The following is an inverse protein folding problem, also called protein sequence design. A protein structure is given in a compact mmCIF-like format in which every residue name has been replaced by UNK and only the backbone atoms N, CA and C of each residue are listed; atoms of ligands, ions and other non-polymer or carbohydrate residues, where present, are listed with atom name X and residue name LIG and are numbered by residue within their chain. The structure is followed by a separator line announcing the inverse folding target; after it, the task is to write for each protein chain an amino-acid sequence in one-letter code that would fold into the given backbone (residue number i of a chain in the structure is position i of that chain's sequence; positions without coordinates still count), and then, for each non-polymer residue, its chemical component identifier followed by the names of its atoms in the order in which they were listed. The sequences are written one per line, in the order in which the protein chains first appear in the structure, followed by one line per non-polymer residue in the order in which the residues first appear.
data_IF_664889334810
#
_entry.id   IF_664889334810
#
_cell.length_a   1.000
_cell.length_b   1.000
_cell.length_c   1.000
_cell.angle_alpha   90.00
_cell.angle_beta   90.00
_cell.angle_gamma   90.00
#
_symmetry.space_group_name_H-M   'P 1'
#
loop_
_entity.id
_entity.type
_entity.pdbx_description
1 polymer ?
#
# COMPACT_ATOMS: atom_id res chain seq x y z
N UNK A 1 53.77 42.97 31.14
CA UNK A 1 52.94 42.57 29.77
C UNK A 1 52.55 41.68 29.68
N UNK A 2 53.19 40.68 30.08
CA UNK A 2 52.61 39.06 29.67
C UNK A 2 50.99 38.57 29.99
N UNK A 3 50.57 38.67 31.35
CA UNK A 3 49.48 38.21 31.50
C UNK A 3 48.06 39.02 31.17
N UNK A 4 48.29 39.95 30.25
CA UNK A 4 47.27 40.58 29.46
C UNK A 4 47.15 39.94 28.01
N UNK A 5 48.04 39.12 27.14
CA UNK A 5 48.23 38.34 26.28
C UNK A 5 47.14 37.17 26.51
N UNK A 6 47.49 36.40 27.88
CA UNK A 6 46.98 35.12 27.90
C UNK A 6 45.33 35.32 27.92
N UNK A 7 44.82 36.65 28.92
CA UNK A 7 43.28 36.61 28.76
C UNK A 7 43.39 37.08 27.26
N UNK A 8 43.73 37.80 26.41
CA UNK A 8 43.10 37.47 25.31
C UNK A 8 43.02 36.65 24.57
N UNK A 9 44.20 35.90 24.45
CA UNK A 9 44.17 34.09 23.64
C UNK A 9 43.11 33.26 24.38
N UNK A 10 42.50 33.14 25.74
CA UNK A 10 41.83 32.32 26.37
C UNK A 10 39.96 32.68 25.94
N UNK A 11 39.93 34.37 25.45
CA UNK A 11 38.75 34.53 25.32
C UNK A 11 38.48 34.38 23.81
N UNK A 12 39.19 34.79 22.66
CA UNK A 12 39.32 33.84 21.38
C UNK A 12 39.30 32.63 21.53
N UNK A 13 39.86 31.92 22.55
CA UNK A 13 39.01 30.16 22.03
C UNK A 13 38.10 29.99 22.80
N UNK A 14 37.35 30.87 23.66
CA UNK A 14 36.19 30.26 24.43
C UNK A 14 35.16 30.76 23.48
N UNK A 15 35.01 31.87 22.21
CA UNK A 15 33.91 32.57 21.09
C UNK A 15 33.92 31.55 19.84
N UNK A 16 35.03 31.03 19.91
CA UNK A 16 35.06 30.38 18.50
C UNK A 16 34.77 28.17 19.09
N UNK A 17 34.39 28.60 20.34
CA UNK A 17 33.89 27.03 20.59
C UNK A 17 32.51 27.27 20.88
N UNK A 18 31.89 28.37 21.18
CA UNK A 18 30.48 28.90 20.95
C UNK A 18 29.58 28.80 19.59
N UNK A 19 31.07 28.90 18.44
CA UNK A 19 29.84 29.28 17.28
C UNK A 19 30.06 27.78 16.38
N UNK A 20 30.76 26.70 16.97
CA UNK A 20 30.82 25.61 16.68
C UNK A 20 28.76 24.44 17.06
N UNK A 21 28.08 25.31 17.65
CA UNK A 21 27.75 24.22 18.19
C UNK A 21 25.68 25.43 17.45
N UNK A 22 25.80 25.47 16.36
CA UNK A 22 24.45 25.60 15.77
C UNK A 22 24.22 24.70 15.36
N UNK A 23 23.15 24.00 15.89
CA UNK A 23 22.50 23.12 15.72
C UNK A 23 21.75 23.43 14.59
N UNK A 24 22.09 22.39 13.35
CA UNK A 24 21.76 23.00 11.90
C UNK A 24 20.38 22.18 11.90
N UNK A 25 19.37 23.07 11.94
CA UNK A 25 17.73 23.08 11.74
C UNK A 25 18.14 22.24 10.84
N UNK A 26 17.44 20.74 10.45
CA UNK A 26 17.60 19.52 9.46
C UNK A 26 15.90 20.36 9.24
N UNK A 27 15.77 21.29 7.90
CA UNK A 27 14.09 21.85 7.44
C UNK A 27 14.11 20.48 7.09
N UNK A 28 12.54 20.23 7.23
CA UNK A 28 11.68 19.20 7.28
C UNK A 28 11.60 19.24 5.45
N UNK A 29 12.34 18.21 4.51
CA UNK A 29 11.98 18.50 3.13
C UNK A 29 10.39 19.13 2.86
N UNK A 30 10.28 20.05 1.89
CA UNK A 30 9.31 20.84 1.21
C UNK A 30 8.25 19.89 0.39
N UNK A 31 6.83 19.33 0.95
CA UNK A 31 6.24 18.19 0.99
C UNK A 31 5.43 18.70 -0.37
N UNK A 32 5.29 18.35 -1.78
CA UNK A 32 4.35 18.55 -2.48
C UNK A 32 3.43 17.86 -3.29
N UNK A 33 1.99 17.51 -3.34
CA UNK A 33 1.41 16.87 -3.99
C UNK A 33 1.51 16.51 -5.54
N UNK A 34 1.67 15.44 -5.50
CA UNK A 34 1.43 14.76 -6.64
C UNK A 34 0.45 14.19 -7.54
N UNK A 35 0.04 14.14 -8.16
CA UNK A 35 -1.57 12.90 -9.15
C UNK A 35 -0.22 11.90 -9.69
N UNK A 36 0.03 10.67 -8.85
CA UNK A 36 0.58 9.62 -9.52
C UNK A 36 -0.36 8.80 -10.21
N UNK A 37 0.04 8.68 -11.48
CA UNK A 37 -0.82 7.20 -11.96
C UNK A 37 -0.23 5.70 -11.90
N UNK A 38 -0.60 4.93 -11.19
CA UNK A 38 -0.67 3.67 -11.07
C UNK A 38 -1.06 2.51 -12.26
N UNK A 39 -0.41 1.48 -13.33
CA UNK A 39 -1.21 0.70 -14.19
C UNK A 39 -1.19 -0.38 -13.37
N UNK A 40 -1.92 -0.98 -13.48
CA UNK A 40 -2.56 -2.55 -12.90
C UNK A 40 -1.66 -3.29 -14.57
N UNK A 41 -0.99 -3.91 -14.49
CA UNK A 41 -0.23 -4.51 -15.67
C UNK A 41 -0.40 -6.41 -15.35
N UNK A 42 -1.35 -7.06 -16.25
CA UNK A 42 -1.71 -7.93 -16.26
C UNK A 42 -1.59 -9.56 -16.33
N UNK A 43 -0.08 -9.37 -15.21
CA UNK A 43 0.78 -10.34 -15.59
C UNK A 43 0.29 -10.78 -13.62
N UNK A 44 -0.88 -11.11 -12.99
CA UNK A 44 -0.94 -11.63 -11.73
C UNK A 44 -0.70 -13.22 -11.79
N UNK A 45 0.62 -13.46 -11.53
CA UNK A 45 1.37 -14.63 -10.95
C UNK A 45 0.17 -15.34 -10.06
N UNK A 46 -0.72 -15.79 -10.32
CA UNK A 46 -1.44 -16.55 -9.52
C UNK A 46 -2.70 -17.22 -10.57
N UNK A 47 -2.82 -18.42 -10.32
CA UNK A 47 -4.11 -19.23 -11.30
C UNK A 47 -5.25 -18.82 -9.89
N UNK A 48 -6.25 -18.15 -11.12
CA UNK A 48 -7.48 -18.25 -10.28
C UNK A 48 -8.24 -18.29 -11.91
N UNK A 49 -7.96 -18.64 -12.81
CA UNK A 49 -8.75 -18.50 -13.83
C UNK A 49 -10.34 -19.15 -13.46
N UNK A 50 -11.09 -18.48 -13.22
CA UNK A 50 -12.58 -18.77 -12.82
C UNK A 50 -13.52 -18.68 -14.49
N UNK A 51 -13.31 -19.76 -15.18
CA UNK A 51 -13.96 -20.16 -16.02
C UNK A 51 -13.63 -19.31 -17.57
N UNK A 52 -11.96 -19.20 -17.36
CA UNK A 52 -11.37 -18.39 -18.52
C UNK A 52 -11.99 -16.84 -18.61
N UNK A 53 -12.97 -15.97 -17.44
CA UNK A 53 -13.02 -15.26 -17.23
C UNK A 53 -11.68 -14.32 -16.50
N UNK A 54 -11.29 -13.46 -17.26
CA UNK A 54 -9.95 -12.68 -16.08
C UNK A 54 -10.20 -11.95 -15.40
N UNK A 55 -9.79 -11.25 -14.51
CA UNK A 55 -10.05 -10.70 -13.10
C UNK A 55 -10.21 -9.02 -14.16
N UNK A 56 -11.46 -8.94 -13.61
CA UNK A 56 -11.44 -7.33 -14.72
C UNK A 56 -11.69 -6.06 -13.06
N UNK A 57 -10.85 -4.98 -13.48
CA UNK A 57 -11.10 -3.96 -12.99
C UNK A 57 -12.39 -2.95 -13.22
N UNK A 58 -13.30 -3.08 -11.91
CA UNK A 58 -14.37 -2.08 -12.10
C UNK A 58 -14.94 -0.95 -11.79
N UNK A 59 -15.61 0.17 -12.25
CA UNK A 59 -15.50 1.07 -11.46
C UNK A 59 -15.70 1.82 -9.80
N UNK A 60 -14.88 2.08 -9.37
CA UNK A 60 -15.29 2.27 -7.79
C UNK A 60 -14.07 1.21 -7.25
N UNK A 61 -13.21 0.63 -7.74
CA UNK A 61 -11.85 -0.23 -7.26
C UNK A 61 -11.00 1.06 -6.95
N UNK A 62 -10.61 0.55 -5.57
CA UNK A 62 -9.49 1.74 -5.20
C UNK A 62 -8.45 0.77 -4.59
N UNK A 63 -7.08 1.53 -4.53
CA UNK A 63 -5.74 1.30 -4.08
C UNK A 63 -5.31 2.17 -2.82
N UNK A 64 -4.47 1.55 -2.24
CA UNK A 64 -3.76 2.22 -1.31
C UNK A 64 -2.42 2.17 -1.21
N UNK A 65 -1.98 3.43 -1.41
CA UNK A 65 -0.25 3.29 -1.98
C UNK A 65 0.28 4.19 -1.14
N UNK A 66 2.00 3.44 -0.62
CA UNK A 66 3.08 4.13 -0.07
C UNK A 66 4.13 3.85 -0.75
N UNK A 67 5.51 4.13 -0.55
CA UNK A 67 6.48 4.17 -1.15
C UNK A 67 7.60 4.16 -0.31
N UNK A 68 8.83 3.26 -0.84
CA UNK A 68 10.39 3.83 0.15
C UNK A 68 11.27 4.59 -0.73
N UNK A 69 12.22 5.18 -0.20
CA UNK A 69 12.96 6.23 -1.22
C UNK A 69 14.31 5.59 -0.22
N UNK A 70 15.21 5.42 -1.22
CA UNK A 70 16.46 4.81 -0.70
C UNK A 70 16.43 4.11 0.76
N UNK A 71 15.45 3.02 0.66
CA UNK A 71 14.72 2.15 1.36
C UNK A 71 14.53 2.37 2.67
N UNK A 72 13.49 3.87 2.57
CA UNK A 72 13.23 4.28 3.65
C UNK A 72 11.63 4.63 3.22
N UNK A 73 11.37 4.02 4.37
CA UNK A 73 9.86 3.84 3.98
C UNK A 73 9.14 5.62 4.06
N UNK A 74 7.85 5.87 3.16
CA UNK A 74 6.99 7.05 4.06
C UNK A 74 6.34 6.67 5.43
N UNK A 75 5.41 7.84 5.66
CA UNK A 75 4.78 7.75 7.08
C UNK A 75 3.40 7.46 7.27
N UNK A 76 2.86 7.48 5.46
CA UNK A 76 1.53 7.20 5.45
C UNK A 76 1.23 6.19 4.08
N UNK A 77 0.06 6.07 4.36
CA UNK A 77 -0.83 5.80 2.58
C UNK A 77 -1.46 6.86 2.04
N UNK A 78 -1.31 6.72 0.72
CA UNK A 78 -2.06 7.73 -0.18
C UNK A 78 -3.38 7.01 -0.65
N UNK A 79 -4.81 7.69 -0.66
CA UNK A 79 -5.48 6.31 -1.38
C UNK A 79 -5.59 7.01 -2.95
N UNK A 80 -6.51 6.36 -3.40
CA UNK A 80 -6.63 6.94 -4.84
C UNK A 80 -8.06 7.15 -5.01
N UNK A 81 -8.36 8.04 -5.54
CA UNK A 81 -9.90 8.48 -5.71
C UNK A 81 -10.91 8.25 -7.05
N UNK A 82 -9.35 7.28 -7.80
CA UNK A 82 -10.12 6.15 -9.16
C UNK A 82 -10.56 5.46 -9.34
N UNK A 83 -10.79 5.21 -10.38
CA UNK A 83 -10.99 4.54 -11.33
C UNK A 83 -11.06 4.54 -12.41
N UNK A 84 -11.55 3.72 -13.17
CA UNK A 84 -10.83 3.03 -14.35
C UNK A 84 -12.56 2.24 -14.51
N UNK A 85 -12.07 2.45 -15.95
CA UNK A 85 -13.20 1.49 -16.69
C UNK A 85 -13.47 -0.24 -16.38
N UNK A 86 -14.19 -0.98 -16.98
CA UNK A 86 -14.48 -2.34 -16.91
C UNK A 86 -13.33 -2.90 -17.90
N UNK A 87 -12.48 -3.37 -17.02
CA UNK A 87 -10.74 -3.97 -18.29
C UNK A 87 -9.94 -4.87 -16.95
N UNK A 88 -9.40 -5.60 -17.80
CA UNK A 88 -8.55 -6.21 -17.30
C UNK A 88 -7.21 -5.34 -17.09
N UNK A 89 -6.69 -4.21 -17.34
CA UNK A 89 -5.67 -3.41 -17.21
C UNK A 89 -6.72 -1.82 -16.82
N UNK A 90 -6.29 -1.62 -15.37
CA UNK A 90 -6.63 -0.40 -14.79
C UNK A 90 -5.41 0.43 -14.29
N UNK A 91 -5.93 2.06 -14.15
CA UNK A 91 -5.27 3.29 -13.95
C UNK A 91 -5.55 3.84 -13.11
N UNK A 92 -5.13 3.79 -11.85
CA UNK A 92 -5.16 4.69 -10.65
C UNK A 92 -4.42 5.71 -10.20
N UNK A 93 -5.36 7.30 -10.25
CA UNK A 93 -5.05 7.82 -10.16
C UNK A 93 -4.54 8.40 -8.69
N UNK A 94 -3.44 8.66 -7.95
CA UNK A 94 -3.30 8.40 -6.21
C UNK A 94 -2.27 10.21 -5.88
N UNK A 95 -3.39 11.03 -5.39
CA UNK A 95 -2.66 12.15 -4.85
C UNK A 95 -1.91 11.80 -3.59
N UNK A 96 -0.50 12.16 -3.87
CA UNK A 96 0.42 11.97 -2.77
C UNK A 96 1.51 13.26 -2.47
N UNK A 97 1.93 13.26 -1.58
CA UNK A 97 2.53 14.17 -0.80
C UNK A 97 3.39 13.81 -0.74
N UNK A 98 4.55 14.09 -1.62
CA UNK A 98 5.95 13.44 -1.82
C UNK A 98 7.01 14.71 -1.03
N UNK A 99 8.12 14.80 -1.10
CA UNK A 99 9.48 15.02 -0.66
C UNK A 99 9.87 15.88 -2.30
N UNK A 100 9.69 17.25 -2.36
CA UNK A 100 10.04 18.22 -3.31
C UNK A 100 11.31 17.63 -3.62
N UNK A 101 11.89 17.26 -5.40
CA UNK A 101 12.85 17.18 -5.84
C UNK A 101 14.33 16.77 -5.15
N UNK A 102 13.59 15.75 -4.43
CA UNK A 102 14.29 14.34 -4.52
C UNK A 102 14.71 13.46 -5.08
N UNK A 103 16.56 13.19 -5.60
CA UNK A 103 16.64 12.23 -6.33
C UNK A 103 16.73 11.25 -5.64
N UNK A 104 16.19 10.15 -5.73
CA UNK A 104 16.83 8.90 -5.24
C UNK A 104 16.11 7.68 -5.29
N UNK A 105 16.28 6.35 -4.89
CA UNK A 105 15.83 5.41 -5.47
C UNK A 105 14.37 4.90 -4.66
N UNK A 106 13.05 5.15 -5.93
CA UNK A 106 12.16 5.47 -5.64
C UNK A 106 11.12 3.50 -5.73
N UNK A 107 10.42 2.96 -4.86
CA UNK A 107 9.75 2.25 -5.03
C UNK A 107 8.30 2.64 -4.76
N UNK A 108 7.34 1.95 -5.02
CA UNK A 108 6.24 2.29 -4.81
C UNK A 108 5.41 0.85 -4.42
N UNK A 109 4.83 1.05 -3.37
CA UNK A 109 4.13 -0.35 -2.71
C UNK A 109 2.39 -0.20 -3.03
N UNK A 110 1.77 -1.08 -3.17
CA UNK A 110 0.08 -0.95 -3.13
C UNK A 110 -0.56 -2.27 -2.58
N UNK A 111 -1.67 -1.81 -2.19
CA UNK A 111 -2.87 -2.80 -1.92
C UNK A 111 -4.07 -2.67 -1.85
N UNK A 112 -4.77 -3.24 -2.42
CA UNK A 112 -6.33 -3.51 -2.71
C UNK A 112 -6.96 -4.61 -1.92
N UNK A 113 -8.26 -3.83 -1.86
CA UNK A 113 -8.83 -2.95 -2.09
C UNK A 113 -8.65 -1.84 -0.73
N UNK A 114 -8.33 -0.46 -1.06
CA UNK A 114 -8.51 0.26 0.05
C UNK A 114 -8.83 0.51 1.09
N UNK A 115 -9.66 -0.12 0.84
CA UNK A 115 -11.31 -0.03 2.25
C UNK A 115 -10.55 -1.37 3.40
N UNK A 116 -9.44 -2.31 2.95
CA UNK A 116 -9.11 -3.27 3.30
C UNK A 116 -8.00 -2.72 4.56
N UNK A 117 -7.31 -1.56 4.13
CA UNK A 117 -5.87 -0.89 5.08
C UNK A 117 -7.08 -0.46 6.07
N UNK A 118 -6.48 -0.51 7.58
CA UNK A 118 -7.10 -0.09 8.19
C UNK A 118 -6.30 0.89 9.18
N UNK A 119 -5.08 0.65 9.00
CA UNK A 119 -3.43 1.11 9.26
C UNK A 119 -2.22 0.90 9.13
N UNK A 120 -1.53 1.64 9.05
CA UNK A 120 0.04 1.25 8.98
C UNK A 120 1.15 2.03 9.76
N UNK A 121 1.97 1.00 10.64
CA UNK A 121 3.24 1.34 11.10
C UNK A 121 4.77 0.93 9.76
N UNK A 122 5.24 2.12 9.77
CA UNK A 122 6.14 2.33 9.01
C UNK A 122 7.73 2.59 9.47
N UNK A 123 7.98 1.61 10.14
CA UNK A 123 9.78 2.11 10.67
C UNK A 123 10.42 1.03 9.48
N UNK A 124 11.25 0.56 10.77
CA UNK A 124 12.43 -0.71 10.00
C UNK A 124 12.02 -1.56 9.18
N UNK A 125 10.80 -2.33 10.07
CA UNK A 125 9.77 -3.37 9.49
C UNK A 125 8.19 -3.08 9.16
N UNK A 126 8.03 -1.87 8.23
CA UNK A 126 6.63 -1.71 7.85
C UNK A 126 5.27 -3.00 8.04
N UNK A 127 4.67 -2.91 8.85
CA UNK A 127 3.09 -3.61 8.89
C UNK A 127 1.74 -2.60 8.86
N UNK A 128 1.09 -3.45 8.10
CA UNK A 128 -0.37 -3.25 7.49
C UNK A 128 -1.18 -3.78 8.12
N UNK A 129 -1.90 -3.50 9.07
CA UNK A 129 -3.22 -3.77 9.33
C UNK A 129 -4.22 -3.91 8.47
N UNK A 130 -4.84 -4.67 8.06
CA UNK A 130 -5.76 -5.00 7.55
C UNK A 130 -6.92 -6.08 7.41
N UNK A 131 -8.06 -5.68 7.12
CA UNK A 131 -9.68 -6.25 7.57
C UNK A 131 -10.20 -7.04 6.32
N UNK A 132 -10.28 -8.63 7.00
CA UNK A 132 -11.02 -9.11 5.59
C UNK A 132 -12.11 -9.05 6.30
N UNK A 133 -13.55 -8.50 5.80
CA UNK A 133 -15.10 -9.08 6.13
C UNK A 133 -15.27 -10.32 6.43
N UNK A 134 -16.06 -10.51 7.04
CA UNK A 134 -16.47 -11.75 7.96
C UNK A 134 -17.83 -12.22 7.29
N UNK A 135 -18.74 -11.33 6.54
CA UNK A 135 -19.82 -11.22 6.04
C UNK A 135 -19.41 -10.91 4.36
N UNK A 136 -19.35 -11.67 3.73
CA UNK A 136 -19.04 -11.38 2.31
C UNK A 136 -20.35 -11.25 0.95
N UNK A 137 -20.49 -10.78 0.45
CA UNK A 137 -21.67 -10.38 -0.84
C UNK A 137 -21.43 -10.93 -2.09
N UNK A 138 -21.18 -12.32 -2.34
CA UNK A 138 -20.78 -12.55 -3.85
C UNK A 138 -21.86 -12.20 -4.74
N UNK A 139 -21.74 -12.25 -5.85
CA UNK A 139 -22.30 -12.06 -6.74
C UNK A 139 -22.64 -13.35 -7.55
N UNK A 140 -23.63 -14.11 -8.13
CA UNK A 140 -23.20 -15.05 -9.14
C UNK A 140 -22.58 -15.07 -10.62
N UNK A 141 -21.78 -13.84 -10.75
CA UNK A 141 -20.80 -13.58 -11.55
C UNK A 141 -19.47 -13.96 -10.82
N UNK A 142 -19.27 -13.21 -9.96
CA UNK A 142 -17.87 -13.32 -9.14
C UNK A 142 -17.94 -12.80 -7.58
N UNK A 143 -16.81 -13.12 -7.00
CA UNK A 143 -16.79 -12.75 -5.70
C UNK A 143 -16.88 -11.75 -5.03
N UNK A 144 -17.11 -11.20 -3.57
CA UNK A 144 -17.10 -9.58 -3.05
C UNK A 144 -15.84 -9.37 -3.17
N UNK A 145 -15.52 -8.00 -3.87
CA UNK A 145 -14.22 -7.10 -4.08
C UNK A 145 -13.49 -6.58 -2.98
N UNK A 146 -14.70 -7.00 -1.68
CA UNK A 146 -14.30 -6.39 -0.40
C UNK A 146 -13.31 -7.04 0.37
N UNK A 147 -13.29 -7.99 -0.27
CA UNK A 147 -12.54 -9.20 0.53
C UNK A 147 -11.35 -9.92 -0.34
N UNK A 148 -11.13 -9.82 -1.72
CA UNK A 148 -10.12 -9.82 -2.22
C UNK A 148 -8.77 -9.16 -2.23
N UNK A 149 -8.31 -9.43 -0.88
CA UNK A 149 -6.88 -8.56 -0.69
C UNK A 149 -5.77 -9.04 -1.66
N UNK A 150 -5.08 -7.73 -1.95
CA UNK A 150 -4.37 -8.02 -3.16
C UNK A 150 -3.04 -7.09 -2.52
N UNK A 151 -1.68 -7.20 -2.87
CA UNK A 151 -0.28 -6.38 -2.56
C UNK A 151 0.22 -6.36 -4.03
N UNK A 152 0.68 -5.31 -3.59
CA UNK A 152 1.72 -5.21 -5.48
C UNK A 152 2.68 -4.19 -4.99
N UNK A 153 4.00 -4.69 -5.77
CA UNK A 153 5.45 -3.80 -5.84
C UNK A 153 5.07 -2.73 -6.87
N UNK A 154 5.97 -2.19 -7.41
CA UNK A 154 6.72 -1.37 -8.68
C UNK A 154 6.95 -2.11 -9.62
N UNK A 155 6.72 -2.86 -10.63
CA UNK A 155 8.03 -3.46 -11.02
C UNK A 155 9.26 -3.04 -11.82
N UNK A 156 9.72 -1.37 -11.38
CA UNK A 156 11.12 -1.18 -11.56
C UNK A 156 11.23 0.02 -10.27
N UNK A 157 12.60 0.73 -10.47
CA UNK A 157 12.66 1.70 -9.39
C UNK A 157 13.27 2.55 -9.97
N UNK A 158 12.46 3.63 -9.72
CA UNK A 158 12.69 5.36 -10.27
C UNK A 158 13.86 6.14 -9.85
N UNK A 159 14.37 6.81 -10.62
CA UNK A 159 15.50 8.12 -9.84
C UNK A 159 15.16 9.20 -9.67
N UNK A 160 13.64 9.63 -9.68
CA UNK A 160 12.71 10.45 -9.47
C UNK A 160 11.81 10.25 -8.99
N UNK A 161 10.71 10.94 -9.01
CA UNK A 161 8.94 11.14 -8.72
C UNK A 161 8.76 10.17 -10.24
N UNK A 162 8.15 10.07 -10.45
CA UNK A 162 7.72 9.37 -12.13
C UNK A 162 6.51 10.31 -12.51
N UNK A 163 6.60 10.45 -13.82
CA UNK A 163 5.84 11.53 -14.57
C UNK A 163 5.40 10.28 -15.58
N UNK A 164 5.19 9.16 -15.60
CA UNK A 164 4.53 8.14 -16.71
C UNK A 164 3.38 7.49 -15.56
N UNK A 165 2.88 6.59 -15.96
CA UNK A 165 2.21 5.58 -15.27
C UNK A 165 2.81 4.27 -14.59
N UNK A 166 2.79 4.22 -13.48
CA UNK A 166 3.76 3.60 -12.66
C UNK A 166 3.07 1.78 -12.72
N UNK A 167 4.25 1.01 -13.27
CA UNK A 167 3.52 -0.35 -13.71
C UNK A 167 3.20 -1.06 -12.07
N UNK A 168 2.62 -1.94 -11.86
CA UNK A 168 1.79 -2.91 -10.61
C UNK A 168 2.04 -4.26 -10.94
N UNK A 169 2.60 -4.79 -10.04
CA UNK A 169 2.70 -5.98 -10.73
C UNK A 169 1.80 -6.96 -8.97
N UNK A 170 0.44 -7.45 -9.09
CA UNK A 170 -0.28 -7.67 -8.31
C UNK A 170 0.19 -9.18 -7.89
N UNK A 171 -0.52 -9.26 -6.30
CA UNK A 171 -0.29 -10.73 -5.70
C UNK A 171 -1.25 -10.51 -5.09
N UNK A 172 -2.39 -12.14 -5.20
CA UNK A 172 -3.43 -11.98 -4.50
C UNK A 172 -2.76 -12.81 -3.19
N UNK A 173 -3.59 -12.51 -2.01
CA UNK A 173 -3.19 -12.90 -0.99
C UNK A 173 -3.98 -13.95 0.12
N UNK A 174 -5.38 -13.78 -0.68
CA UNK A 174 -6.42 -14.31 -0.33
C UNK A 174 -6.79 -15.56 -1.28
N UNK A 175 -7.26 -16.62 -0.67
CA UNK A 175 -7.71 -17.57 -2.19
C UNK A 175 -9.79 -17.66 -1.91
N UNK A 176 -10.05 -17.98 -3.39
CA UNK A 176 -11.51 -18.14 -3.67
C UNK A 176 -12.15 -19.38 -3.25
N UNK A 177 -13.14 -19.75 -2.89
CA UNK A 177 -13.66 -20.87 -3.53
C UNK A 177 -15.47 -20.81 -4.28
N UNK A 178 -15.43 -21.67 -5.33
CA UNK A 178 -16.51 -21.88 -6.01
C UNK A 178 -16.99 -23.21 -5.27
N UNK A 179 -18.27 -22.66 -4.90
CA UNK A 179 -19.11 -24.07 -3.66
C UNK A 179 -20.70 -23.93 -4.22
N UNK A 180 -20.86 -24.98 -4.92
CA UNK A 180 -22.21 -25.65 -5.66
C UNK A 180 -23.03 -26.08 -4.65
N UNK A 181 -23.91 -25.96 -4.40
CA UNK A 181 -25.07 -26.26 -3.26
C UNK A 181 -26.10 -27.18 -3.69
N UNK A 182 -26.01 -28.06 -3.51
CA UNK A 182 -26.79 -29.29 -4.30
C UNK A 182 -28.53 -29.42 -3.10
N UNK A 183 -28.94 -28.70 -3.57
CA UNK A 183 -30.44 -28.85 -2.72
C UNK A 183 -31.54 -29.90 -3.13
N UNK A 184 -31.97 -30.73 -2.03
CA UNK A 184 -33.09 -31.61 -2.50
C UNK A 184 -34.53 -30.75 -2.87
N UNK A 185 -35.24 -30.64 -4.23
CA UNK A 185 -36.08 -30.41 -4.63
C UNK A 185 -36.85 -28.92 -3.73
N UNK A 186 -35.86 -28.03 -3.61
CA UNK A 186 -36.94 -26.64 -3.83
C UNK A 186 -38.29 -26.15 -4.01
N UNK A 187 -39.47 -26.23 -3.99
CA UNK A 187 -40.45 -26.26 -4.64
C UNK A 187 -41.20 -24.25 -5.50
N UNK A 188 -39.43 -23.51 -5.35
CA UNK A 188 -39.31 -22.44 -6.11
C UNK A 188 -39.84 -21.42 -5.03
N UNK A 189 -40.49 -21.68 -3.96
CA UNK A 189 -41.01 -20.43 -2.80
C UNK A 189 -39.47 -20.49 -1.46
N UNK A 190 -38.80 -21.15 -1.65
CA UNK A 190 -37.67 -21.48 -0.86
C UNK A 190 -36.59 -20.71 -0.92
N UNK A 191 -35.92 -19.41 -0.38
CA UNK A 191 -34.54 -19.07 -0.64
C UNK A 191 -33.57 -19.68 0.25
N UNK A 192 -32.21 -19.34 -0.25
CA UNK A 192 -30.68 -19.50 0.82
C UNK A 192 -30.83 -18.37 1.23
N UNK A 193 -30.80 -17.56 1.91
CA UNK A 193 -30.97 -16.72 3.23
C UNK A 193 -28.90 -16.35 3.00
N UNK A 194 -28.63 -17.51 3.64
CA UNK A 194 -26.81 -17.20 4.09
C UNK A 194 -26.46 -18.49 3.95
N UNK A 195 -24.81 -18.62 3.81
CA UNK A 195 -23.96 -19.75 3.86
C UNK A 195 -22.90 -19.31 5.07
N UNK A 196 -22.92 -20.38 6.00
CA UNK A 196 -21.58 -20.09 6.99
C UNK A 196 -20.66 -20.67 6.77
N UNK A 197 -19.53 -20.86 7.01
CA UNK A 197 -18.06 -21.60 6.39
C UNK A 197 -17.63 -21.37 7.78
N UNK A 198 -17.07 -22.63 8.51
CA UNK A 198 -16.25 -21.94 9.77
C UNK A 198 -15.12 -23.09 9.23
N UNK A 199 -13.98 -22.63 9.72
CA UNK A 199 -12.98 -23.38 9.54
C UNK A 199 -12.25 -24.00 11.08
N UNK A 200 -11.72 -24.75 11.35
CA UNK A 200 -10.83 -25.54 12.61
C UNK A 200 -10.24 -24.31 13.44
N UNK A 201 -10.33 -25.06 14.99
CA UNK A 201 -9.92 -24.37 16.02
C UNK A 201 -8.11 -23.59 15.80
N UNK A 202 -8.24 -22.08 16.00
CA UNK A 202 -6.91 -21.68 15.74
C UNK A 202 -7.13 -21.18 14.12
N UNK A 203 -7.64 -20.89 13.31
CA UNK A 203 -7.49 -20.76 11.85
C UNK A 203 -8.66 -19.76 11.75
N UNK A 204 -8.67 -18.35 11.14
CA UNK A 204 -9.30 -17.78 10.77
C UNK A 204 -9.54 -17.51 9.37
N UNK A 205 -10.85 -17.23 9.40
CA UNK A 205 -10.84 -17.04 7.93
C UNK A 205 -11.60 -15.78 7.09
N UNK A 206 -11.54 -14.64 8.18
CA UNK A 206 -11.90 -13.38 8.51
C UNK A 206 -11.01 -12.78 9.41
N UNK A 207 -11.45 -11.42 9.61
CA UNK A 207 -10.81 -10.13 10.40
C UNK A 207 -9.65 -9.85 10.16
N UNK A 208 -9.23 -9.16 10.87
CA UNK A 208 -8.01 -8.37 11.11
C UNK A 208 -6.13 -9.40 11.08
N UNK A 209 -5.64 -8.75 9.78
CA UNK A 209 -4.24 -9.33 9.68
C UNK A 209 -3.48 -8.07 9.63
N UNK A 210 -2.31 -9.22 9.77
CA UNK A 210 -0.95 -8.14 9.84
C UNK A 210 -0.44 -8.27 8.75
N UNK A 211 -0.22 -7.80 7.42
CA UNK A 211 1.37 -7.57 6.56
C UNK A 211 2.34 -7.24 7.00
N UNK A 212 3.27 -7.42 6.45
CA UNK A 212 5.01 -7.25 6.32
C UNK A 212 5.30 -7.11 5.20
N UNK A 213 5.45 -5.61 4.85
CA UNK A 213 5.52 -5.34 3.44
C UNK A 213 7.28 -5.49 3.75
N UNK A 214 7.44 -6.41 2.77
CA UNK A 214 9.49 -6.61 2.89
C UNK A 214 9.63 -6.23 0.96
N UNK A 215 10.53 -5.35 1.38
CA UNK A 215 11.53 -5.61 -0.01
C UNK A 215 11.96 -6.70 -0.73
N UNK A 216 11.37 -7.10 -2.06
CA UNK A 216 11.53 -8.31 -2.36
C UNK A 216 13.29 -7.88 -3.04
N UNK A 217 14.44 -8.74 -2.27
CA UNK A 217 15.70 -8.58 -2.95
C UNK A 217 16.17 -8.84 -4.02
#
# INVERSE_FOLDING_TARGET
MVNSLHKLATAVLAAVAVLSCQKQEIEDPELVTYNLVFSSEQEMQGKTAWDGAGITWTTGDAISVTYTLDGSWASSFYGSDALVEDSDVAEFTVPASLPAKQKGKWIFHAIYPSSCVVSGEFDSAPKVQVQIPSVQTPTSASFDPSADLMRSQSLETFSSVPTTPIPLLWNRLVAHADITLLLPSIDGSETIESVEFSAPDGVSLSGSYMLILQLEK
#
